data_IF_053384461795
#
_entry.id   IF_053384461795
#
_cell.length_a   1.000
_cell.length_b   1.000
_cell.length_c   1.000
_cell.angle_alpha   90.00
_cell.angle_beta   90.00
_cell.angle_gamma   90.00
#
_symmetry.space_group_name_H-M   'P 1'
#
loop_
_entity.id
_entity.type
_entity.pdbx_description
1 polymer ?
#
# COMPACT_ATOMS: atom_id res chain seq x y z
N UNK A 1 -6.39 6.79 35.10
CA UNK A 1 -5.36 5.69 34.28
C UNK A 1 -6.73 5.29 32.88
N UNK A 2 -6.59 6.00 31.93
CA UNK A 2 -7.16 5.62 30.55
C UNK A 2 -6.64 4.12 30.21
N UNK A 3 -7.12 2.60 30.45
CA UNK A 3 -7.60 1.65 29.93
C UNK A 3 -6.99 1.75 28.08
N UNK A 4 -6.02 1.28 27.89
CA UNK A 4 -6.04 1.36 26.09
C UNK A 4 -7.18 -0.01 25.75
N UNK A 5 -7.16 1.02 24.85
CA UNK A 5 -8.66 -0.14 24.34
C UNK A 5 -7.87 -1.35 23.87
N UNK A 6 -8.47 -2.69 24.44
CA UNK A 6 -8.16 -3.87 24.00
C UNK A 6 -8.77 -3.92 22.85
N UNK A 7 -7.50 -4.60 22.11
CA UNK A 7 -8.02 -4.72 20.75
C UNK A 7 -8.55 -5.98 20.47
N UNK A 8 -9.74 -6.59 19.84
CA UNK A 8 -10.61 -7.60 20.48
C UNK A 8 -9.61 -8.48 19.63
N UNK A 9 -10.27 -10.34 20.46
CA UNK A 9 -9.51 -11.64 19.78
C UNK A 9 -9.53 -11.54 18.45
N UNK A 10 -10.90 -11.27 17.63
CA UNK A 10 -10.62 -10.97 16.54
C UNK A 10 -9.92 -10.30 15.33
N UNK A 11 -8.88 -10.16 15.52
CA UNK A 11 -7.98 -9.19 14.50
C UNK A 11 -7.76 -10.36 14.05
N UNK A 12 -7.58 -10.15 12.57
CA UNK A 12 -6.65 -11.29 11.99
C UNK A 12 -5.64 -10.54 11.40
N UNK A 13 -4.85 -11.28 11.72
CA UNK A 13 -3.38 -11.00 11.21
C UNK A 13 -3.13 -10.59 9.64
N UNK A 14 -2.50 -10.08 9.15
CA UNK A 14 -2.73 -9.71 7.81
C UNK A 14 -0.68 -10.09 7.44
N UNK A 15 -0.18 -10.97 6.96
CA UNK A 15 1.43 -10.96 6.72
C UNK A 15 1.96 -10.10 5.35
N UNK A 16 2.85 -9.13 5.46
CA UNK A 16 2.73 -7.94 4.40
C UNK A 16 3.75 -9.10 3.27
N UNK A 17 3.96 -9.12 1.52
CA UNK A 17 4.83 -9.32 1.10
C UNK A 17 5.88 -8.64 1.10
N UNK A 18 7.05 -9.01 0.99
CA UNK A 18 8.48 -8.41 0.93
C UNK A 18 8.73 -7.71 -0.15
N UNK A 19 8.89 -6.32 0.57
CA UNK A 19 8.57 -5.26 -0.63
C UNK A 19 7.49 -4.19 -0.65
N UNK A 20 6.12 -4.69 -0.22
CA UNK A 20 5.08 -4.46 -0.07
C UNK A 20 5.28 -3.07 0.43
N UNK A 21 4.38 -1.89 0.21
CA UNK A 21 3.93 -0.83 -0.08
C UNK A 21 2.86 -0.70 1.06
N UNK A 22 3.30 0.03 2.46
CA UNK A 22 2.27 0.76 3.81
C UNK A 22 1.13 0.88 3.23
N UNK A 23 0.64 1.37 2.36
CA UNK A 23 -0.43 1.74 1.55
C UNK A 23 -1.39 0.08 0.86
N UNK A 24 -1.01 -0.50 0.50
CA UNK A 24 -1.49 -1.50 -0.37
C UNK A 24 -1.69 -2.24 1.13
N UNK A 25 -0.55 -2.64 2.19
CA UNK A 25 -0.84 -3.23 3.36
C UNK A 25 -1.96 -3.28 4.23
N UNK A 26 -1.83 -1.90 4.64
CA UNK A 26 -2.88 -1.22 5.34
C UNK A 26 -4.56 -1.09 4.41
N UNK A 27 -4.52 -1.36 2.75
CA UNK A 27 -5.77 -1.90 2.21
C UNK A 27 -6.00 -3.30 2.69
N UNK A 28 -5.02 -4.20 2.52
CA UNK A 28 -5.56 -5.93 3.15
C UNK A 28 -5.85 -5.66 4.14
N UNK A 29 -5.15 -5.20 5.42
CA UNK A 29 -5.65 -5.34 6.92
C UNK A 29 -6.60 -4.89 6.88
N UNK A 30 -7.45 -3.84 6.44
CA UNK A 30 -8.28 -3.08 6.76
C UNK A 30 -9.36 -4.19 5.90
N UNK A 31 -9.18 -5.17 4.60
CA UNK A 31 -10.37 -5.76 3.83
C UNK A 31 -10.47 -6.84 4.81
N UNK A 32 -9.73 -7.40 5.52
CA UNK A 32 -9.63 -9.02 6.26
C UNK A 32 -10.24 -8.65 7.64
N UNK A 33 -10.21 -7.25 8.02
CA UNK A 33 -11.09 -7.14 9.66
C UNK A 33 -11.71 -5.99 9.77
N UNK A 34 -12.78 -5.87 8.14
CA UNK A 34 -13.37 -5.04 7.86
C UNK A 34 -13.20 -4.06 8.17
N UNK A 35 -12.83 -3.21 8.96
CA UNK A 35 -12.43 -2.13 9.00
C UNK A 35 -11.62 -0.87 8.19
N UNK A 36 -12.00 0.52 8.77
CA UNK A 36 -12.02 1.73 7.48
C UNK A 36 -10.79 2.39 8.11
N UNK A 37 -10.18 3.13 7.16
CA UNK A 37 -9.29 3.84 7.35
C UNK A 37 -8.88 4.65 8.59
N UNK A 38 -10.26 5.63 8.66
CA UNK A 38 -10.82 6.12 10.31
C UNK A 38 -10.89 5.11 11.64
N UNK A 39 -11.28 3.92 11.38
CA UNK A 39 -11.41 3.45 12.87
C UNK A 39 -10.00 2.80 12.80
N UNK A 40 -9.06 2.69 12.32
CA UNK A 40 -7.84 2.18 12.73
C UNK A 40 -6.96 3.85 13.08
N UNK A 41 -7.23 4.61 11.93
CA UNK A 41 -6.06 5.66 13.22
C UNK A 41 -7.23 5.83 14.19
N UNK A 42 -8.33 5.86 14.56
CA UNK A 42 -8.72 6.20 15.75
C UNK A 42 -8.11 5.44 16.83
N UNK A 43 -8.08 3.81 16.76
CA UNK A 43 -7.32 2.49 17.48
C UNK A 43 -5.57 3.59 17.79
N UNK A 44 -5.21 3.33 16.59
CA UNK A 44 -4.15 3.78 17.16
C UNK A 44 -3.47 5.00 17.32
N UNK A 45 -4.43 5.97 17.79
CA UNK A 45 -4.16 7.51 17.71
C UNK A 45 -3.68 8.18 16.91
N UNK A 46 -3.65 7.99 15.55
CA UNK A 46 -2.84 8.69 14.35
C UNK A 46 -3.67 9.47 13.56
N UNK A 47 -5.24 8.98 13.75
CA UNK A 47 -6.75 9.99 13.34
C UNK A 47 -6.12 9.71 11.60
N UNK A 48 -5.92 11.41 11.54
CA UNK A 48 -6.70 11.38 10.16
C UNK A 48 -4.31 11.08 9.18
N UNK A 49 -3.48 11.00 10.12
CA UNK A 49 -2.43 10.19 9.93
C UNK A 49 -2.24 9.44 8.67
N UNK A 50 -2.85 8.71 9.03
CA UNK A 50 -2.75 6.98 8.75
C UNK A 50 -3.35 7.26 6.72
N UNK A 51 -4.51 7.84 7.08
CA UNK A 51 -4.79 8.65 5.53
C UNK A 51 -3.72 9.14 4.24
N UNK A 52 -3.09 9.62 5.04
CA UNK A 52 -1.66 10.47 4.44
C UNK A 52 -0.33 9.10 4.19
N UNK A 53 -0.51 8.52 4.96
CA UNK A 53 0.31 7.31 4.65
C UNK A 53 0.09 6.59 3.64
N UNK A 54 -1.41 6.33 3.55
CA UNK A 54 -2.15 5.54 2.51
C UNK A 54 -1.94 6.05 1.26
N UNK A 55 -1.22 7.42 1.62
CA UNK A 55 -1.43 8.35 -0.13
C UNK A 55 0.00 8.51 -0.13
N UNK A 56 1.12 7.80 0.21
CA UNK A 56 2.51 8.28 0.22
C UNK A 56 3.08 9.27 0.90
N UNK A 57 1.93 10.32 2.03
CA UNK A 57 3.07 11.54 2.36
C UNK A 57 3.21 11.64 3.81
N UNK A 58 4.81 11.11 3.86
CA UNK A 58 5.64 10.74 5.18
C UNK A 58 6.08 12.24 5.19
N UNK A 59 5.52 13.20 5.28
CA UNK A 59 6.23 14.31 5.83
C UNK A 59 5.66 15.04 7.21
N UNK A 60 5.47 15.27 8.33
CA UNK A 60 7.01 14.30 8.60
C UNK A 60 6.82 13.07 8.53
N UNK A 61 8.01 12.42 9.11
CA UNK A 61 8.20 11.34 8.49
C UNK A 61 7.67 10.56 10.05
N UNK A 62 6.95 9.20 10.21
CA UNK A 62 6.62 8.44 11.15
C UNK A 62 7.19 8.64 12.51
N UNK A 63 7.15 9.06 13.67
CA UNK A 63 7.70 8.82 14.67
C UNK A 63 7.95 7.14 15.21
N UNK A 64 8.73 6.95 16.18
CA UNK A 64 8.91 5.24 16.78
C UNK A 64 7.52 5.32 17.36
N UNK A 65 6.67 6.27 17.86
CA UNK A 65 5.61 6.01 18.76
C UNK A 65 4.48 5.93 18.01
N UNK A 66 4.65 6.92 16.77
CA UNK A 66 3.62 6.27 15.53
C UNK A 66 3.74 4.99 15.16
N UNK A 67 5.02 4.19 14.89
CA UNK A 67 4.76 2.99 14.60
C UNK A 67 4.72 2.03 15.58
N UNK A 68 5.01 2.56 16.48
CA UNK A 68 4.64 1.14 17.62
C UNK A 68 3.24 1.24 17.97
N UNK A 69 2.48 2.15 17.66
CA UNK A 69 0.82 2.60 17.99
C UNK A 69 0.42 1.43 16.48
N UNK A 70 0.98 1.97 15.63
CA UNK A 70 0.09 1.28 14.88
C UNK A 70 0.67 -0.63 14.54
N UNK A 71 1.81 -1.00 14.72
CA UNK A 71 2.30 -2.08 15.20
C UNK A 71 1.44 -3.07 16.07
N UNK A 72 0.99 -2.48 17.30
CA UNK A 72 0.31 -2.98 17.90
C UNK A 72 -1.55 -3.40 17.45
N UNK A 73 -1.63 -2.70 16.68
CA UNK A 73 -2.81 -2.70 15.74
C UNK A 73 -2.60 -3.87 14.75
N UNK A 74 -1.86 -3.57 13.91
CA UNK A 74 -2.02 -4.40 12.94
C UNK A 74 -1.04 -6.21 13.13
N UNK A 75 -0.69 -6.16 14.73
CA UNK A 75 0.49 -7.21 15.31
C UNK A 75 1.19 -7.70 14.19
N UNK A 76 1.58 -6.95 14.02
CA UNK A 76 3.59 -6.48 13.65
C UNK A 76 4.65 -6.06 14.30
N UNK A 77 5.69 -6.08 13.84
CA UNK A 77 6.79 -5.34 14.94
C UNK A 77 7.18 -4.38 14.34
N UNK A 78 7.70 -3.61 14.70
CA UNK A 78 7.81 -1.90 14.31
C UNK A 78 9.01 -2.36 12.92
N UNK A 79 9.97 -3.13 12.88
CA UNK A 79 10.96 -3.61 11.92
C UNK A 79 9.90 -3.64 10.31
N UNK A 80 9.15 -4.86 10.50
CA UNK A 80 8.38 -5.07 9.34
C UNK A 80 7.85 -3.86 9.13
N UNK A 81 7.16 -2.81 9.78
CA UNK A 81 6.25 -1.71 9.28
C UNK A 81 7.44 -0.79 8.97
N UNK A 82 8.81 -0.96 9.33
CA UNK A 82 9.56 0.30 8.48
C UNK A 82 9.81 -0.27 7.27
N UNK A 83 10.44 -1.72 6.31
CA UNK A 83 10.38 -1.96 5.22
C UNK A 83 9.19 -1.44 4.83
N UNK A 84 7.75 -1.09 4.89
CA UNK A 84 7.30 -0.84 3.82
C UNK A 84 7.16 0.65 3.89
N UNK A 85 8.10 1.31 4.56
CA UNK A 85 8.52 2.81 4.47
C UNK A 85 9.44 3.45 3.46
N UNK A 86 9.69 4.31 2.77
CA UNK A 86 10.54 4.67 1.90
C UNK A 86 11.88 4.92 1.95
N UNK A 87 12.63 4.68 3.41
CA UNK A 87 13.82 4.49 4.07
C UNK A 87 14.24 6.00 3.55
N UNK A 88 14.21 6.64 3.52
CA UNK A 88 14.52 8.31 3.26
C UNK A 88 14.54 8.29 1.48
N UNK A 89 14.14 7.69 1.22
CA UNK A 89 13.54 7.83 -0.98
C UNK A 89 12.62 8.46 -0.74
N UNK A 90 12.69 9.76 -2.14
CA UNK A 90 11.33 10.46 -2.37
C UNK A 90 10.36 9.58 -2.89
N UNK A 91 9.25 9.43 -2.72
CA UNK A 91 8.29 9.58 -3.15
C UNK A 91 7.87 10.55 -4.07
N UNK A 92 7.09 9.81 -5.46
CA UNK A 92 5.91 9.94 -6.26
C UNK A 92 4.75 9.75 -5.84
N UNK A 93 3.95 10.78 -5.68
CA UNK A 93 2.54 10.59 -4.78
C UNK A 93 1.87 10.14 -5.95
N UNK A 94 1.90 10.85 -7.08
CA UNK A 94 0.98 10.42 -8.38
C UNK A 94 1.51 10.28 -9.81
N UNK A 95 1.04 10.11 -10.50
CA UNK A 95 0.33 8.72 -10.84
C UNK A 95 0.83 7.50 -10.38
N UNK A 96 -0.19 6.27 -9.20
CA UNK A 96 0.04 5.75 -9.05
C UNK A 96 0.53 4.40 -10.23
N UNK A 97 1.78 4.01 -9.67
CA UNK A 97 2.39 3.26 -10.60
C UNK A 97 2.31 1.83 -10.58
N UNK A 98 2.09 0.72 -11.66
CA UNK A 98 1.66 -0.87 -11.54
C UNK A 98 2.68 -1.32 -12.22
N UNK A 99 3.08 -2.55 -11.70
CA UNK A 99 4.08 -3.52 -12.38
C UNK A 99 2.87 -4.98 -12.75
N UNK A 100 1.96 -4.98 -14.14
CA UNK A 100 1.23 -5.67 -13.98
C UNK A 100 2.03 -7.14 -14.05
N UNK A 101 3.28 -7.32 -14.59
CA UNK A 101 3.85 -8.64 -14.58
C UNK A 101 4.30 -9.03 -13.22
N UNK A 102 4.17 -8.38 -12.19
CA UNK A 102 4.76 -8.29 -10.95
C UNK A 102 3.47 -8.83 -10.33
N UNK A 103 2.21 -8.13 -10.41
CA UNK A 103 0.98 -8.18 -9.88
C UNK A 103 0.53 -9.56 -10.10
N UNK A 104 1.03 -10.09 -11.17
CA UNK A 104 0.38 -11.63 -11.62
C UNK A 104 1.24 -12.77 -10.84
N UNK A 105 2.63 -12.15 -10.60
CA UNK A 105 3.39 -13.41 -9.77
C UNK A 105 3.08 -13.14 -8.13
N UNK A 106 2.83 -12.28 -7.84
CA UNK A 106 2.46 -11.66 -6.25
C UNK A 106 0.96 -10.73 -6.17
N UNK A 107 -0.11 -10.85 -5.74
CA UNK A 107 -0.87 -9.32 -6.07
C UNK A 107 -0.38 -8.60 -5.04
N UNK A 108 0.71 -7.84 -4.82
CA UNK A 108 0.60 -6.97 -4.27
C UNK A 108 1.41 -5.61 -5.19
N UNK A 109 1.27 -4.03 -4.29
CA UNK A 109 1.83 -2.84 -4.74
C UNK A 109 3.12 -3.01 -4.09
N UNK A 110 4.34 -3.18 -5.22
CA UNK A 110 5.33 -2.53 -4.23
C UNK A 110 5.64 -1.15 -4.01
N UNK A 111 6.55 -0.84 -3.37
CA UNK A 111 6.97 0.07 -2.70
C UNK A 111 7.66 0.82 -3.41
N UNK A 112 8.61 0.37 -3.82
CA UNK A 112 9.68 0.41 -4.91
C UNK A 112 9.26 1.70 -6.35
N UNK A 113 7.97 0.63 -6.76
CA UNK A 113 7.24 1.28 -7.77
C UNK A 113 7.01 2.93 -7.67
N UNK A 114 7.05 3.53 -6.35
CA UNK A 114 6.46 4.74 -5.94
C UNK A 114 8.16 5.62 -5.90
N UNK A 115 9.11 5.37 -5.59
CA UNK A 115 10.33 6.28 -5.59
C UNK A 115 10.21 6.78 -6.91
N UNK A 116 10.96 8.59 -6.88
CA UNK A 116 10.84 9.20 -7.88
C UNK A 116 11.73 9.05 -8.84
N UNK A 117 12.72 8.15 -8.36
CA UNK A 117 14.16 7.54 -9.22
C UNK A 117 13.74 6.19 -10.66
N UNK A 118 12.85 5.51 -9.93
CA UNK A 118 12.76 4.26 -10.45
C UNK A 118 11.59 4.44 -12.05
N UNK A 119 12.32 4.40 -12.57
CA UNK A 119 12.41 4.18 -14.33
C UNK A 119 11.05 3.73 -15.21
N UNK A 120 11.35 2.26 -14.10
CA UNK A 120 10.98 0.75 -14.69
C UNK A 120 10.78 0.18 -13.40
N UNK A 121 9.97 -1.15 -13.89
CA UNK A 121 9.76 -2.47 -13.14
C UNK A 121 11.77 -2.64 -13.70
N UNK A 122 12.38 -3.13 -12.21
CA UNK A 122 13.55 -4.06 -12.54
C UNK A 122 13.60 -5.46 -13.16
N UNK A 123 12.34 -6.16 -12.58
CA UNK A 123 12.37 -7.62 -12.51
C UNK A 123 11.93 -8.61 -13.72
N UNK A 124 11.29 -6.92 -14.46
CA UNK A 124 10.70 -7.71 -15.62
C UNK A 124 11.34 -6.84 -16.97
N UNK A 125 12.17 -5.17 -16.75
CA UNK A 125 12.42 -4.70 -17.82
C UNK A 125 11.03 -4.09 -18.13
N UNK A 126 10.27 -3.49 -17.96
CA UNK A 126 8.89 -3.12 -18.64
C UNK A 126 8.57 -1.40 -18.15
N UNK A 127 8.07 -0.92 -18.53
CA UNK A 127 7.76 0.20 -17.95
C UNK A 127 6.40 0.09 -17.08
N UNK A 128 6.26 0.43 -16.03
CA UNK A 128 5.17 0.92 -15.00
C UNK A 128 4.17 1.51 -15.74
N UNK A 129 2.64 0.73 -15.60
CA UNK A 129 1.72 1.59 -16.04
C UNK A 129 1.11 2.79 -15.03
N UNK A 130 0.85 3.81 -15.50
CA UNK A 130 0.66 4.83 -14.66
C UNK A 130 -1.18 5.30 -14.55
N UNK A 131 -2.28 4.04 -15.56
CA UNK A 131 -3.32 4.39 -15.78
C UNK A 131 -4.14 2.87 -16.35
N UNK A 132 -4.81 2.55 -16.29
CA UNK A 132 -5.54 1.30 -16.97
C UNK A 132 -5.50 1.54 -18.75
N UNK A 133 -4.76 0.30 -19.18
CA UNK A 133 -4.75 0.62 -20.86
C UNK A 133 -5.81 0.40 -21.53
N UNK A 134 -7.12 -0.54 -20.89
CA UNK A 134 -8.03 -0.60 -21.40
C UNK A 134 -8.98 1.13 -21.66
N UNK A 135 -9.18 1.65 -20.29
CA UNK A 135 -10.09 3.14 -20.53
C UNK A 135 -9.27 4.04 -19.97
N UNK A 136 -7.93 4.34 -19.71
CA UNK A 136 -6.98 5.40 -20.05
C UNK A 136 -7.18 5.99 -18.38
N UNK A 137 -8.24 5.82 -17.04
CA UNK A 137 -8.08 6.05 -15.87
C UNK A 137 -6.77 5.77 -15.23
N UNK A 138 -6.88 6.52 -14.07
CA UNK A 138 -5.14 6.72 -13.53
C UNK A 138 -5.82 5.18 -12.66
N UNK A 139 -4.71 5.09 -11.54
CA UNK A 139 -5.27 3.64 -10.66
C UNK A 139 -5.65 4.56 -9.76
N UNK A 140 -5.97 4.24 -8.48
CA UNK A 140 -6.25 4.86 -7.20
C UNK A 140 -5.30 4.42 -6.38
N UNK A 141 -5.32 4.96 -5.16
CA UNK A 141 -4.07 4.42 -4.03
C UNK A 141 -4.26 3.23 -3.87
N UNK A 142 -3.08 2.31 -3.18
CA UNK A 142 -2.60 1.01 -3.21
C UNK A 142 -3.40 0.60 -2.46
N UNK A 143 -4.27 0.88 -1.06
CA UNK A 143 -4.80 0.83 0.20
C UNK A 143 -6.32 0.58 -0.64
N UNK A 144 -6.61 1.03 -1.51
CA UNK A 144 -8.20 0.67 -2.32
C UNK A 144 -7.85 -0.09 -3.23
N UNK A 145 -6.90 -1.04 -4.16
CA UNK A 145 -7.00 -1.86 -4.60
C UNK A 145 -7.89 -3.05 -4.38
N UNK A 146 -9.24 -3.51 -4.53
CA UNK A 146 -9.82 -4.46 -4.34
C UNK A 146 -9.32 -5.27 -5.14
N UNK A 147 -9.39 -6.48 -5.05
CA UNK A 147 -9.28 -7.93 -6.07
C UNK A 147 -8.90 -7.63 -6.96
N UNK A 148 -7.53 -6.28 -7.00
CA UNK A 148 -6.27 -6.50 -8.22
C UNK A 148 -7.19 -6.18 -9.31
N UNK A 149 -8.08 -5.05 -9.46
CA UNK A 149 -8.47 -4.60 -10.73
C UNK A 149 -9.36 -3.41 -10.94
N UNK A 150 -9.08 -2.59 -12.34
CA UNK A 150 -9.36 -1.62 -12.46
C UNK A 150 -10.74 -1.00 -11.78
N UNK A 151 -10.66 0.48 -11.18
CA UNK A 151 -12.06 0.81 -10.76
C UNK A 151 -13.15 1.20 -11.51
N UNK A 152 -12.83 1.91 -12.66
CA UNK A 152 -14.10 2.00 -13.67
C UNK A 152 -13.75 1.21 -14.53
N UNK A 153 -13.47 0.61 -15.33
CA UNK A 153 -13.62 -0.70 -16.40
C UNK A 153 -13.70 -2.10 -15.58
N UNK A 154 -13.29 -2.49 -14.48
CA UNK A 154 -13.02 -3.58 -14.04
C UNK A 154 -12.25 -5.09 -14.61
N UNK A 155 -11.19 -4.64 -15.49
CA UNK A 155 -9.76 -4.79 -16.43
C UNK A 155 -9.21 -5.22 -15.03
N UNK A 156 -8.90 -7.11 -14.96
CA UNK A 156 -7.86 -7.44 -13.78
C UNK A 156 -6.56 -6.83 -13.74
N UNK A 157 -5.50 -6.24 -13.01
CA UNK A 157 -4.32 -6.22 -13.52
C UNK A 157 -3.44 -6.87 -13.55
N UNK A 158 -3.72 -8.36 -13.74
CA UNK A 158 -2.80 -9.47 -14.19
C UNK A 158 -3.37 -9.59 -15.78
N UNK A 159 -4.67 -9.38 -16.38
CA UNK A 159 -4.27 -8.98 -17.59
C UNK A 159 -3.95 -7.83 -18.57
N UNK A 160 -3.32 -6.68 -17.59
CA UNK A 160 -2.54 -5.79 -18.20
C UNK A 160 -1.40 -6.02 -18.54
N UNK A 161 -0.77 -6.91 -18.40
CA UNK A 161 0.66 -7.37 -18.92
C UNK A 161 0.88 -7.28 -19.78
N UNK A 162 -0.15 -8.03 -21.23
CA UNK A 162 0.15 -7.91 -22.45
C UNK A 162 0.05 -6.44 -22.89
N UNK A 163 -0.45 -5.20 -22.16
CA UNK A 163 0.09 -3.70 -22.31
C UNK A 163 1.53 -3.24 -22.10
N UNK A 164 1.72 -3.74 -21.12
CA UNK A 164 3.26 -3.60 -20.96
C UNK A 164 4.52 -3.27 -22.01
N UNK A 165 4.84 -2.20 -21.94
CA UNK A 165 5.83 -1.73 -23.50
C UNK A 165 7.03 -2.31 -22.13
N UNK A 166 8.44 -2.45 -23.30
CA UNK A 166 10.27 -2.54 -22.85
C UNK A 166 10.01 -1.13 -22.37
N UNK A 167 11.20 -1.27 -21.63
CA UNK A 167 11.90 -0.15 -21.21
C UNK A 167 12.25 1.05 -21.73
#
# INVERSE_FOLDING_TARGET
>A
MTEAPSIPPWVFSVEPYEGESISHFLGRFRRANYSSSNQIGQKTGLGSVLARWEKFRFIPPPTQQQLAALAEVVRLDMEQLALMLPQGMSMKHEPIRLCAACYAEQPYHRLEWQFKETRGCDRHQLRLLSECPNCGKRFKIPALWIEGHCHNCQMMFVEMKGHQKGM
#
